data_IF_413529682626
#
_entry.id   IF_413529682626
#
_cell.length_a   1.000
_cell.length_b   1.000
_cell.length_c   1.000
_cell.angle_alpha   90.00
_cell.angle_beta   90.00
_cell.angle_gamma   90.00
#
_symmetry.space_group_name_H-M   'P 1'
#
loop_
_entity.id
_entity.type
_entity.pdbx_description
1 polymer ?
#
# COMPACT_ATOMS: atom_id res chain seq x y z
N UNK A 1 1.07 3.69 5.14
CA UNK A 1 2.58 3.40 4.85
C UNK A 1 2.23 2.63 3.97
N UNK A 2 3.28 2.70 3.28
CA UNK A 2 3.90 1.68 1.75
C UNK A 2 4.94 0.88 1.70
N UNK A 3 4.66 -0.61 1.21
CA UNK A 3 5.73 -1.80 1.36
C UNK A 3 5.70 -2.14 0.21
N UNK A 4 6.78 -2.82 -0.24
CA UNK A 4 7.25 -3.57 -1.19
C UNK A 4 7.81 -4.71 -1.14
N UNK A 5 7.66 -6.00 -1.78
CA UNK A 5 8.73 -7.21 -1.82
C UNK A 5 9.85 -7.15 -2.96
N UNK A 6 10.76 -6.95 -2.69
CA UNK A 6 11.68 -7.77 -3.84
C UNK A 6 12.17 -8.63 -4.46
N UNK A 7 11.34 -9.55 -3.72
CA UNK A 7 11.23 -11.24 -4.62
C UNK A 7 9.11 -11.12 -4.71
N UNK A 8 9.09 -11.39 -5.85
CA UNK A 8 7.81 -11.87 -6.76
C UNK A 8 7.06 -12.52 -6.25
N UNK A 9 7.52 -13.78 -5.80
CA UNK A 9 6.79 -14.56 -4.99
C UNK A 9 6.35 -14.51 -4.02
N UNK A 10 6.66 -13.03 -3.23
CA UNK A 10 6.27 -12.79 -1.93
C UNK A 10 5.17 -11.56 -1.85
N UNK A 11 3.81 -12.03 -1.21
CA UNK A 11 3.27 -10.74 -0.57
C UNK A 11 3.91 -9.94 0.30
N UNK A 12 3.73 -8.27 -0.13
CA UNK A 12 4.38 -7.42 0.71
C UNK A 12 3.59 -7.37 1.87
N UNK A 13 2.10 -6.94 1.74
CA UNK A 13 0.72 -6.49 2.54
C UNK A 13 0.80 -8.10 3.63
N UNK A 14 0.47 -9.39 2.83
CA UNK A 14 0.23 -9.93 3.56
C UNK A 14 1.04 -10.43 4.70
N UNK A 15 2.51 -10.68 4.02
CA UNK A 15 3.69 -10.70 5.25
C UNK A 15 3.29 -10.06 6.72
N UNK A 16 3.04 -8.72 6.47
CA UNK A 16 2.79 -7.23 7.11
C UNK A 16 1.66 -7.65 7.94
N UNK A 17 0.65 -7.66 7.43
CA UNK A 17 -0.67 -7.83 8.11
C UNK A 17 -1.09 -8.97 9.13
N UNK A 18 -0.80 -10.15 8.31
CA UNK A 18 -0.88 -11.68 8.55
C UNK A 18 -2.38 -11.68 8.61
N UNK A 19 -2.58 -13.00 8.80
CA UNK A 19 -3.93 -13.86 8.83
C UNK A 19 -4.92 -12.69 9.89
N UNK A 20 -5.98 -12.07 8.83
CA UNK A 20 -7.15 -11.24 8.92
C UNK A 20 -6.78 -10.46 10.28
N UNK A 21 -5.43 -9.87 9.85
CA UNK A 21 -4.50 -8.59 10.39
C UNK A 21 -4.08 -8.88 11.85
N UNK A 22 -4.27 -10.13 11.69
CA UNK A 22 -3.55 -10.54 13.45
C UNK A 22 -1.76 -9.69 14.05
N UNK A 23 -0.86 -9.55 12.75
CA UNK A 23 0.11 -9.05 13.08
C UNK A 23 0.00 -7.52 13.03
N UNK A 24 -1.01 -6.48 11.89
CA UNK A 24 -0.85 -5.24 12.37
C UNK A 24 -1.45 -5.06 13.47
N UNK A 25 -2.69 -5.68 13.78
CA UNK A 25 -3.35 -5.49 15.22
C UNK A 25 -2.87 -5.67 16.74
N UNK A 26 -1.97 -6.09 16.15
CA UNK A 26 -0.76 -6.43 17.47
C UNK A 26 0.23 -5.39 17.61
N UNK A 27 0.48 -4.70 16.46
CA UNK A 27 1.23 -3.33 16.57
C UNK A 27 0.49 -1.69 16.92
N UNK A 28 -0.93 -1.89 16.06
CA UNK A 28 -2.05 -1.39 16.73
C UNK A 28 -2.28 -0.69 18.22
N UNK A 29 -2.48 -2.02 18.93
CA UNK A 29 -3.01 -2.31 20.19
C UNK A 29 -1.57 -1.51 21.19
N UNK A 30 -0.51 -2.00 21.14
CA UNK A 30 0.84 -1.51 21.70
C UNK A 30 0.67 0.45 21.57
N UNK A 31 0.47 1.41 20.51
CA UNK A 31 0.64 2.25 19.86
C UNK A 31 -0.01 3.38 20.35
N UNK A 32 -1.22 2.88 20.98
CA UNK A 32 -2.52 3.74 21.55
C UNK A 32 -2.07 4.58 22.17
N UNK A 33 -1.87 6.10 21.87
CA UNK A 33 -1.34 7.12 23.08
C UNK A 33 -2.50 7.75 23.52
N UNK A 34 -2.49 7.69 24.88
CA UNK A 34 -3.95 7.87 25.99
C UNK A 34 -3.60 9.51 26.02
N UNK A 35 -4.84 10.40 25.90
CA UNK A 35 -4.99 11.37 26.17
C UNK A 35 -6.07 11.58 27.11
N UNK A 36 -5.83 12.03 28.13
CA UNK A 36 -6.91 12.77 29.47
C UNK A 36 -8.06 13.01 28.82
N UNK A 37 -9.04 12.46 28.75
CA UNK A 37 -10.58 13.03 28.81
C UNK A 37 -10.90 13.71 29.58
N UNK A 38 -11.23 15.05 29.82
CA UNK A 38 -11.89 15.98 31.01
C UNK A 38 -13.34 15.79 31.53
N UNK A 39 -13.88 14.79 30.52
CA UNK A 39 -15.47 14.34 30.66
C UNK A 39 -15.62 13.21 31.24
N UNK A 40 -14.93 12.54 31.16
CA UNK A 40 -14.79 11.19 31.70
C UNK A 40 -13.98 10.84 33.20
N UNK A 41 -13.16 12.26 33.27
CA UNK A 41 -11.86 11.90 33.96
C UNK A 41 -10.97 11.43 34.31
N UNK A 42 -10.66 10.15 33.11
CA UNK A 42 -9.78 9.02 32.67
C UNK A 42 -9.30 9.19 31.98
N UNK A 43 -7.61 9.09 32.09
CA UNK A 43 -7.11 8.35 30.49
C UNK A 43 -8.07 7.87 29.63
N UNK A 44 -8.34 8.47 28.38
CA UNK A 44 -8.80 7.68 27.02
C UNK A 44 -7.60 6.74 26.23
N UNK A 45 -7.18 5.45 25.74
CA UNK A 45 -6.65 5.12 24.54
C UNK A 45 -6.97 5.90 23.35
N UNK A 46 -6.43 6.84 22.52
CA UNK A 46 -6.59 7.44 21.05
C UNK A 46 -6.74 5.76 20.06
N UNK A 47 -7.29 5.87 19.66
CA UNK A 47 -7.11 4.67 18.16
C UNK A 47 -6.50 5.34 17.22
N UNK A 48 -5.05 5.31 16.86
CA UNK A 48 -4.57 5.42 15.59
C UNK A 48 -5.38 4.05 14.21
N UNK A 49 -5.32 4.16 13.73
CA UNK A 49 -5.19 3.06 12.41
C UNK A 49 -3.89 3.34 11.17
N UNK A 50 -3.73 2.15 11.54
CA UNK A 50 -2.13 1.98 10.45
C UNK A 50 -2.92 1.88 8.72
N UNK A 51 -2.61 1.96 7.78
CA UNK A 51 -3.35 1.77 7.01
C UNK A 51 -2.16 0.80 6.14
N UNK A 52 -1.60 0.09 5.41
CA UNK A 52 -0.72 -0.05 4.72
C UNK A 52 -1.20 -1.06 3.29
N UNK A 53 -0.53 -0.29 2.57
CA UNK A 53 -0.41 -0.05 1.07
C UNK A 53 0.59 -0.80 0.57
N UNK A 54 0.41 -1.18 -0.98
CA UNK A 54 1.45 -1.71 -1.87
C UNK A 54 2.39 -0.55 -2.48
N UNK A 55 3.34 -0.76 -2.06
CA UNK A 55 4.45 0.82 -3.28
C UNK A 55 4.40 -0.22 -4.92
N UNK A 56 4.02 0.85 -5.76
CA UNK A 56 3.97 0.39 -6.84
C UNK A 56 5.02 1.55 -7.30
N UNK A 57 5.62 1.77 -8.49
CA UNK A 57 6.56 2.40 -9.43
C UNK A 57 5.91 3.56 -10.29
N UNK A 58 4.96 2.89 -10.88
CA UNK A 58 3.75 3.75 -11.40
C UNK A 58 3.06 4.55 -10.23
N UNK A 59 3.18 5.86 -10.72
CA UNK A 59 2.64 7.34 -9.57
C UNK A 59 1.12 7.25 -9.61
N UNK A 60 0.41 6.91 -10.70
CA UNK A 60 -1.03 7.18 -11.07
C UNK A 60 -1.47 5.94 -9.91
N UNK A 61 -0.82 4.46 -9.89
CA UNK A 61 -1.38 3.19 -9.39
C UNK A 61 -0.94 3.51 -7.64
N UNK A 62 -0.10 4.56 -7.43
CA UNK A 62 0.09 4.69 -6.20
C UNK A 62 -0.17 5.76 -5.18
N UNK A 63 -0.94 6.76 -6.00
CA UNK A 63 -1.49 7.71 -5.79
C UNK A 63 -2.94 6.58 -5.39
N UNK A 64 -3.62 6.29 -6.07
CA UNK A 64 -4.92 4.96 -6.04
C UNK A 64 -4.62 4.42 -5.18
N UNK A 65 -3.80 3.25 -4.56
CA UNK A 65 -3.76 2.82 -3.61
C UNK A 65 -3.50 3.75 -2.40
N UNK A 66 -2.58 4.50 -2.67
CA UNK A 66 -2.78 5.56 -0.98
C UNK A 66 -4.20 6.43 -0.77
N UNK A 67 -4.92 6.42 -1.81
CA UNK A 67 -6.15 6.57 -1.08
C UNK A 67 -7.38 5.74 -0.79
N UNK A 68 -6.73 4.82 -0.47
CA UNK A 68 -7.74 3.60 -0.24
C UNK A 68 -7.93 3.66 1.04
N UNK A 69 -9.17 3.68 1.53
CA UNK A 69 -10.28 3.00 1.40
C UNK A 69 -11.44 3.53 0.44
N UNK A 70 -11.08 4.60 0.08
CA UNK A 70 -12.18 5.39 -1.18
C UNK A 70 -11.87 5.13 -2.41
N UNK A 71 -12.96 4.54 -3.04
CA UNK A 71 -12.54 3.90 -4.55
C UNK A 71 -12.69 5.28 -5.63
N UNK A 72 -11.85 5.35 -6.18
CA UNK A 72 -11.08 6.43 -7.10
C UNK A 72 -11.83 5.73 -8.38
N UNK A 73 -12.04 6.95 -9.40
CA UNK A 73 -12.25 6.78 -10.70
C UNK A 73 -11.58 7.31 -11.51
N UNK A 74 -10.11 8.27 -11.45
CA UNK A 74 -9.47 8.93 -12.11
C UNK A 74 -8.40 9.40 -11.11
N UNK A 75 -7.38 9.24 -11.99
CA UNK A 75 -6.10 10.30 -11.21
C UNK A 75 -5.61 10.59 -12.85
N UNK A 76 -5.68 11.91 -12.80
CA UNK A 76 -5.38 13.11 -13.74
C UNK A 76 -3.86 14.04 -13.14
N UNK A 77 -2.87 13.88 -14.32
CA UNK A 77 -1.48 14.76 -13.53
C UNK A 77 -1.81 15.59 -14.17
N UNK A 78 -0.81 17.11 -13.37
CA UNK A 78 -1.04 18.13 -14.11
C UNK A 78 0.30 18.33 -15.40
N UNK A 79 -0.24 19.23 -16.35
CA UNK A 79 0.92 18.98 -17.69
C UNK A 79 2.33 20.11 -17.00
N UNK A 80 1.78 20.87 -16.56
CA UNK A 80 2.78 22.40 -15.65
C UNK A 80 3.61 22.22 -14.39
N UNK A 81 2.65 21.24 -13.62
CA UNK A 81 3.40 20.73 -12.65
C UNK A 81 3.26 19.26 -12.00
N UNK A 82 4.68 18.81 -12.51
CA UNK A 82 4.39 17.25 -12.44
C UNK A 82 4.54 16.47 -10.79
N UNK A 83 3.92 17.06 -9.95
CA UNK A 83 4.13 16.98 -8.43
C UNK A 83 2.85 17.24 -8.23
N UNK A 84 1.70 17.51 -8.82
CA UNK A 84 0.53 17.46 -8.95
C UNK A 84 0.02 16.81 -9.41
N UNK A 85 -1.51 16.35 -8.81
CA UNK A 85 -2.23 15.01 -9.35
C UNK A 85 -3.96 15.54 -8.97
N UNK A 86 -5.00 15.39 -9.25
CA UNK A 86 -6.17 15.64 -9.62
C UNK A 86 -6.67 14.00 -9.40
N UNK A 87 -7.44 13.88 -8.36
CA UNK A 87 -8.44 12.21 -7.84
C UNK A 87 -9.72 12.71 -8.42
N UNK A 88 -10.26 12.34 -8.92
CA UNK A 88 -11.93 12.21 -8.97
C UNK A 88 -12.36 10.85 -8.56
N UNK A 89 -13.05 11.06 -7.33
CA UNK A 89 -13.78 10.18 -6.71
C UNK A 89 -15.50 10.39 -7.29
N UNK A 90 -16.14 9.34 -7.25
CA UNK A 90 -17.86 8.95 -6.73
C UNK A 90 -18.57 10.01 -5.69
N UNK A 91 -19.18 11.00 -5.90
CA UNK A 91 -19.95 11.80 -4.95
C UNK A 91 -19.85 11.40 -3.35
N UNK A 92 -20.66 9.92 -3.84
CA UNK A 92 -21.07 9.01 -2.42
C UNK A 92 -19.71 8.85 -1.62
N UNK A 93 -18.18 8.92 -2.26
CA UNK A 93 -16.95 8.56 -1.84
C UNK A 93 -16.22 9.74 -1.19
N UNK A 94 -16.34 10.63 -1.88
CA UNK A 94 -15.58 12.30 -1.54
C UNK A 94 -15.44 12.77 -0.09
N UNK A 95 -16.31 12.19 0.85
CA UNK A 95 -16.01 12.62 2.47
C UNK A 95 -14.74 11.14 2.85
N UNK A 96 -15.21 10.35 2.44
CA UNK A 96 -14.14 9.08 2.77
C UNK A 96 -12.68 9.61 2.47
N UNK A 97 -12.37 9.47 0.65
CA UNK A 97 -11.07 10.22 -0.07
C UNK A 97 -10.43 11.02 1.04
N UNK A 98 -11.32 12.71 1.48
CA UNK A 98 -10.55 13.39 2.40
C UNK A 98 -10.53 13.02 3.68
N UNK A 99 -11.16 12.37 3.92
CA UNK A 99 -11.08 11.75 5.50
C UNK A 99 -11.31 13.28 6.52
N UNK A 100 -11.64 12.74 8.13
CA UNK A 100 -11.68 13.31 8.78
C UNK A 100 -10.59 14.66 8.90
N UNK A 101 -11.00 15.93 8.80
CA UNK A 101 -9.98 17.22 8.71
C UNK A 101 -9.06 16.96 7.80
N UNK A 102 -9.17 16.76 6.18
CA UNK A 102 -8.31 16.39 5.50
C UNK A 102 -7.22 15.39 5.81
N UNK A 103 -7.52 14.67 6.63
CA UNK A 103 -6.19 13.28 7.23
C UNK A 103 -5.72 12.49 6.26
N UNK A 104 -6.96 12.18 4.94
CA UNK A 104 -6.33 10.71 4.15
C UNK A 104 -5.43 10.93 3.12
N UNK A 105 -6.18 12.98 2.62
CA UNK A 105 -5.75 13.28 1.54
C UNK A 105 -4.03 13.83 1.53
N UNK A 106 -4.39 14.44 3.05
CA UNK A 106 -2.79 14.48 3.75
C UNK A 106 -1.67 14.08 4.20
N UNK A 107 -2.29 12.41 3.90
CA UNK A 107 -0.97 11.62 4.05
C UNK A 107 -0.58 10.74 3.58
N UNK A 108 -1.91 10.49 2.29
CA UNK A 108 -1.76 10.51 1.03
C UNK A 108 -0.68 11.05 0.12
N UNK A 109 -0.88 12.37 0.42
CA UNK A 109 0.18 13.03 -0.62
C UNK A 109 2.18 13.38 0.49
N UNK A 110 1.14 13.08 1.87
CA UNK A 110 2.79 12.81 2.14
C UNK A 110 3.65 11.41 1.87
N UNK A 111 2.86 10.50 1.95
CA UNK A 111 3.58 9.24 1.50
C UNK A 111 3.48 9.30 -0.05
N UNK A 112 3.14 9.68 -0.84
CA UNK A 112 3.14 9.35 -2.55
C UNK A 112 4.32 10.86 -3.09
N UNK A 113 4.60 11.78 -2.09
CA UNK A 113 4.96 12.83 -2.47
C UNK A 113 4.51 14.14 -3.29
N UNK A 114 3.11 13.65 -3.96
CA UNK A 114 2.59 14.01 -4.65
C UNK A 114 1.55 15.38 -4.30
N UNK A 115 0.98 16.55 -4.38
CA UNK A 115 -0.02 17.18 -4.13
C UNK A 115 -1.35 17.03 -4.85
N UNK A 116 -1.95 15.87 -3.45
CA UNK A 116 -3.18 15.81 -4.09
C UNK A 116 -4.25 16.51 -4.03
N UNK A 117 -5.05 16.64 -5.07
CA UNK A 117 -6.54 17.62 -5.30
C UNK A 117 -7.45 16.93 -5.28
N UNK A 118 -8.38 16.46 -4.51
CA UNK A 118 -9.79 15.58 -4.82
C UNK A 118 -11.08 15.91 -5.05
N UNK A 119 -11.74 15.55 -5.86
CA UNK A 119 -12.62 16.35 -6.72
C UNK A 119 -13.85 15.10 -6.86
N UNK A 120 -15.34 15.23 -6.65
CA UNK A 120 -16.37 14.41 -6.68
C UNK A 120 -16.59 14.36 -8.70
N UNK A 121 -16.74 13.41 -8.77
CA UNK A 121 -17.11 13.24 -10.53
C UNK A 121 -18.13 14.45 -10.93
N UNK A 122 -18.91 14.47 -10.51
CA UNK A 122 -19.84 15.69 -10.93
C UNK A 122 -19.35 16.70 -10.60
N UNK A 123 -18.24 17.64 -9.83
CA UNK A 123 -17.29 18.85 -9.95
C UNK A 123 -16.59 18.46 -10.90
N UNK A 124 -16.35 17.57 -11.04
CA UNK A 124 -15.05 16.79 -12.25
C UNK A 124 -15.75 17.56 -13.81
N UNK A 125 -17.26 16.99 -14.34
CA UNK A 125 -17.90 17.03 -15.48
C UNK A 125 -18.17 18.98 -15.42
N UNK A 126 -18.56 19.49 -14.34
CA UNK A 126 -18.88 20.99 -14.34
C UNK A 126 -17.32 21.76 -14.54
N UNK A 127 -16.25 21.02 -14.18
CA UNK A 127 -14.93 21.84 -14.65
C UNK A 127 -14.29 21.90 -16.02
N UNK A 128 -14.47 20.51 -16.50
CA UNK A 128 -14.71 20.11 -17.46
C UNK A 128 -15.30 21.03 -19.12
N UNK A 129 -16.56 21.14 -18.40
CA UNK A 129 -17.74 21.48 -19.36
C UNK A 129 -17.32 23.08 -19.70
N UNK A 130 -17.21 23.58 -18.03
CA UNK A 130 -16.43 24.90 -17.94
C UNK A 130 -15.33 25.19 -18.86
N UNK A 131 -14.36 24.44 -19.12
CA UNK A 131 -12.99 24.41 -19.64
C UNK A 131 -12.14 25.38 -18.49
N UNK A 132 -12.24 24.91 -16.96
CA UNK A 132 -11.30 25.27 -16.21
C UNK A 132 -10.81 24.05 -15.57
N UNK A 133 -10.19 23.26 -16.50
CA UNK A 133 -9.11 22.43 -16.23
C UNK A 133 -8.09 22.42 -16.05
N UNK A 134 -7.68 23.76 -16.97
CA UNK A 134 -5.99 23.94 -17.02
C UNK A 134 -5.43 22.96 -17.45
N UNK A 135 -4.11 23.09 -16.58
CA UNK A 135 -2.72 22.58 -16.96
C UNK A 135 -3.10 20.89 -16.91
N UNK A 136 -3.85 20.30 -16.58
CA UNK A 136 -4.52 19.00 -16.21
C UNK A 136 -4.99 18.89 -17.23
N UNK A 137 -5.76 19.27 -18.60
CA UNK A 137 -5.37 18.93 -19.57
C UNK A 137 -4.48 18.51 -20.72
N UNK A 138 -3.87 17.22 -21.45
CA UNK A 138 -3.87 16.77 -22.31
C UNK A 138 -3.31 15.91 -22.66
N UNK A 139 -2.51 14.84 -21.71
CA UNK A 139 -1.52 13.83 -21.95
C UNK A 139 -1.53 13.10 -20.51
N UNK A 140 -2.89 13.05 -20.20
CA UNK A 140 -3.30 11.69 -19.11
C UNK A 140 -3.27 10.55 -19.40
N UNK A 141 -2.30 9.69 -18.80
CA UNK A 141 -2.64 8.21 -19.02
C UNK A 141 -4.35 8.23 -18.43
N UNK A 142 -5.11 7.70 -19.07
CA UNK A 142 -6.63 7.64 -18.13
C UNK A 142 -6.33 6.56 -17.83
N UNK A 143 -5.91 6.20 -16.60
CA UNK A 143 -5.96 4.54 -16.09
C UNK A 143 -7.28 4.49 -15.47
N UNK A 144 -8.62 3.99 -15.90
CA UNK A 144 -9.52 3.88 -15.95
C UNK A 144 -9.55 2.85 -14.84
N UNK A 145 -10.66 2.54 -13.50
CA UNK A 145 -11.05 1.81 -12.43
C UNK A 145 -10.75 0.12 -12.80
N UNK A 146 -11.05 0.12 -14.22
CA UNK A 146 -10.76 -1.30 -15.26
C UNK A 146 -9.28 -1.82 -15.25
N UNK A 147 -8.66 -0.96 -15.36
CA UNK A 147 -7.06 -1.16 -15.19
C UNK A 147 -6.04 -1.00 -14.52
N UNK A 148 -6.74 -0.84 -13.16
CA UNK A 148 -6.06 -1.29 -11.83
C UNK A 148 -6.44 -3.02 -11.52
N UNK A 149 -5.61 -3.43 -10.68
CA UNK A 149 -6.16 -4.95 -10.92
C UNK A 149 -6.84 -4.71 -9.36
N UNK A 150 -8.13 -5.66 -9.43
CA UNK A 150 -8.99 -5.78 -8.37
C UNK A 150 -8.74 -6.31 -7.48
N UNK A 151 -7.36 -6.96 -7.09
CA UNK A 151 -7.14 -8.19 -6.09
C UNK A 151 -6.79 -7.25 -4.80
N UNK A 152 -8.02 -6.44 -4.07
CA UNK A 152 -7.98 -6.15 -2.67
C UNK A 152 -8.97 -7.50 -2.66
N UNK A 153 -8.94 -8.94 -2.46
CA UNK A 153 -9.91 -10.07 -2.01
C UNK A 153 -9.62 -10.29 -0.91
N UNK A 154 -10.06 -9.56 0.15
CA UNK A 154 -10.95 -9.63 1.01
C UNK A 154 -11.95 -10.40 1.27
N UNK A 155 -11.71 -12.09 0.83
CA UNK A 155 -12.75 -13.09 1.60
C UNK A 155 -11.96 -14.63 1.85
N UNK A 156 -12.20 -14.44 3.12
CA UNK A 156 -12.13 -15.84 3.82
C UNK A 156 -13.58 -16.01 4.02
N UNK A 157 -14.13 -17.04 3.33
CA UNK A 157 -14.87 -18.31 4.04
C UNK A 157 -15.05 -19.44 3.39
N UNK A 158 -14.83 -20.34 3.73
CA UNK A 158 -14.82 -21.98 3.78
C UNK A 158 -15.20 -23.15 2.37
N UNK A 159 -14.66 -24.38 2.71
CA UNK A 159 -15.54 -25.62 2.29
C UNK A 159 -15.11 -25.82 1.34
N UNK A 160 -14.15 -27.07 1.07
CA UNK A 160 -14.06 -28.86 -0.01
C UNK A 160 -14.63 -28.56 -0.99
N UNK A 161 -14.09 -29.32 -1.96
CA UNK A 161 -14.13 -30.37 -2.91
C UNK A 161 -13.06 -31.01 -3.52
N UNK A 162 -12.71 -31.88 -2.82
CA UNK A 162 -11.83 -33.21 -3.73
C UNK A 162 -12.00 -33.72 -4.90
N UNK A 163 -11.16 -33.90 -5.99
CA UNK A 163 -11.29 -35.01 -6.80
C UNK A 163 -10.39 -35.53 -7.53
N UNK A 164 -9.96 -36.22 -7.47
CA UNK A 164 -8.15 -37.51 -7.62
C UNK A 164 -8.39 -37.28 -9.14
N UNK A 165 -6.86 -36.47 -9.25
CA UNK A 165 -6.76 -37.54 -11.23
C UNK A 165 -4.91 -37.80 -10.58
N UNK A 166 -5.23 -39.26 -10.52
CA UNK A 166 -4.05 -39.82 -10.34
C UNK A 166 -3.61 -40.33 -12.04
N UNK A 167 -2.84 -39.64 -12.58
CA UNK A 167 -1.93 -40.81 -13.72
C UNK A 167 -0.25 -40.58 -13.78
N UNK A 168 0.36 -41.64 -13.33
CA UNK A 168 1.80 -41.45 -13.30
C UNK A 168 2.49 -41.00 -14.27
N UNK A 169 3.67 -40.47 -14.53
CA UNK A 169 4.51 -40.87 -15.19
C UNK A 169 6.44 -40.48 -14.74
N UNK A 170 6.79 -41.25 -14.17
CA UNK A 170 8.23 -41.79 -13.85
C UNK A 170 9.26 -40.79 -13.78
N UNK A 171 10.19 -41.82 -12.56
CA UNK A 171 11.11 -40.93 -12.32
C UNK A 171 12.25 -41.16 -13.57
N UNK A 172 13.24 -40.25 -13.08
CA UNK A 172 14.84 -40.29 -13.35
C UNK A 172 15.76 -39.82 -12.20
N UNK A 173 16.29 -40.60 -11.72
CA UNK A 173 17.26 -40.67 -10.92
C UNK A 173 18.36 -40.10 -11.10
N UNK A 174 19.33 -39.82 -9.98
CA UNK A 174 20.84 -39.60 -9.97
C UNK A 174 21.39 -38.08 -10.13
N UNK A 175 21.23 -36.97 -8.63
CA UNK A 175 22.77 -37.42 -8.33
C UNK A 175 23.03 -36.75 -7.17
N UNK A 176 23.53 -37.23 -5.85
CA UNK A 176 23.62 -36.53 -4.88
C UNK A 176 25.30 -35.78 -4.66
N UNK A 177 25.23 -34.94 -3.79
CA UNK A 177 26.61 -34.08 -3.53
C UNK A 177 27.89 -34.27 -3.28
N UNK A 178 28.82 -33.36 -3.70
CA UNK A 178 29.44 -33.50 -1.89
C UNK A 178 29.82 -32.25 -1.96
N UNK A 179 29.93 -31.58 -0.17
CA UNK A 179 30.31 -30.71 0.91
C UNK A 179 31.76 -30.86 0.31
N UNK A 180 32.09 -29.03 0.28
CA UNK A 180 33.73 -28.69 0.53
C UNK A 180 33.56 -28.24 1.92
N UNK A 181 34.47 -28.25 2.88
CA UNK A 181 35.07 -27.87 4.16
C UNK A 181 35.93 -27.07 4.03
N UNK A 182 35.80 -25.55 4.57
CA UNK A 182 36.62 -24.61 5.00
C UNK A 182 38.40 -24.85 4.69
N UNK A 183 38.76 -23.98 4.03
CA UNK A 183 40.03 -23.42 4.74
C UNK A 183 40.09 -21.90 5.47
N UNK A 184 40.81 -21.81 6.41
CA UNK A 184 41.32 -20.77 7.49
C UNK A 184 41.64 -20.04 6.50
N UNK A 185 41.49 -18.55 7.09
CA UNK A 185 42.72 -18.00 6.55
C UNK A 185 43.06 -17.02 8.55
N UNK A 186 44.23 -17.81 8.27
CA UNK A 186 45.05 -16.68 9.82
C UNK A 186 44.91 -15.58 9.25
N UNK A 187 45.04 -14.27 10.53
CA UNK A 187 45.69 -13.07 10.54
C UNK A 187 45.56 -13.40 11.83
N UNK A 188 46.39 -14.05 12.85
CA UNK A 188 47.44 -13.18 13.92
C UNK A 188 48.60 -12.21 13.45
N UNK A 189 48.69 -11.38 14.02
CA UNK A 189 49.49 -10.44 14.43
C UNK A 189 49.06 -8.96 14.55
N UNK A 190 49.32 -7.91 15.24
CA UNK A 190 50.17 -7.85 16.26
C UNK A 190 49.67 -7.18 17.25
N UNK A 191 49.05 -6.71 18.32
CA UNK A 191 49.94 -6.42 19.89
C UNK A 191 50.31 -5.07 20.14
N UNK A 192 49.92 -4.60 20.86
CA UNK A 192 50.92 -3.30 21.72
C UNK A 192 50.17 -2.47 21.86
N UNK A 193 49.18 -1.85 23.19
CA UNK A 193 49.96 -0.97 24.51
C UNK A 193 49.80 0.33 24.24
N UNK A 194 49.69 1.15 24.99
CA UNK A 194 49.30 1.29 26.16
C UNK A 194 48.63 2.60 26.50
N UNK A 195 47.77 3.30 27.73
CA UNK A 195 47.92 3.38 28.72
C UNK A 195 46.73 3.50 29.92
#
# INVERSE_FOLDING_TARGET
MAVRSHNPNVDAIGTIVGRGGANIKKITSKFHPAKYDAKSDRMVPTEENIDVIEWVADPAEFIYNAIAPAEVDQVIFDAEDSKRALVVVPDNKLSLAIGRRGQNVRLAAHLTGFRIDIKSASEFEEMEAAHELGGFAQDAEVIAAEDFPAETGAEGFAAEAEVWAETDFVEADSAEAPAETLENLDIESEAQELE
#
